data_IF_819005871245
#
_entry.id   IF_819005871245
#
_cell.length_a   1.000
_cell.length_b   1.000
_cell.length_c   1.000
_cell.angle_alpha   90.00
_cell.angle_beta   90.00
_cell.angle_gamma   90.00
#
_symmetry.space_group_name_H-M   'P 1'
#
loop_
_entity.id
_entity.type
_entity.pdbx_description
1 polymer ?
#
# COMPACT_ATOMS: atom_id res chain seq x y z
N UNK A 1 -48.67 -39.28 -12.95
CA UNK A 1 -47.24 -39.90 -13.67
C UNK A 1 -46.45 -38.69 -13.82
N UNK A 2 -45.71 -38.25 -12.77
CA UNK A 2 -44.63 -37.28 -13.49
C UNK A 2 -43.07 -38.07 -14.33
N UNK A 3 -43.14 -37.57 -15.65
CA UNK A 3 -42.59 -37.78 -16.34
C UNK A 3 -40.94 -37.10 -16.02
N UNK A 4 -39.98 -37.68 -15.36
CA UNK A 4 -38.56 -37.31 -15.20
C UNK A 4 -38.44 -37.37 -16.58
N UNK A 5 -38.03 -35.90 -17.31
CA UNK A 5 -37.66 -35.35 -18.49
C UNK A 5 -36.24 -35.80 -18.24
N UNK A 6 -35.23 -36.92 -18.43
CA UNK A 6 -34.30 -36.70 -18.58
C UNK A 6 -33.43 -36.03 -19.10
N UNK A 7 -32.71 -34.65 -18.23
CA UNK A 7 -32.36 -33.68 -19.07
C UNK A 7 -31.12 -34.09 -20.39
N UNK A 8 -31.18 -33.70 -20.96
CA UNK A 8 -29.33 -33.65 -22.22
C UNK A 8 -28.29 -33.06 -21.16
N UNK A 9 -26.84 -33.63 -21.87
CA UNK A 9 -26.15 -32.59 -20.89
C UNK A 9 -26.20 -31.21 -21.44
N UNK A 10 -26.41 -31.01 -22.49
CA UNK A 10 -26.68 -29.36 -22.63
C UNK A 10 -27.46 -28.75 -21.82
N UNK A 11 -28.66 -28.70 -21.60
CA UNK A 11 -29.91 -28.75 -20.66
C UNK A 11 -29.80 -28.96 -19.17
N UNK A 12 -28.66 -30.03 -19.17
CA UNK A 12 -28.43 -29.29 -17.43
C UNK A 12 -26.80 -28.86 -17.48
N UNK A 13 -26.19 -28.97 -18.44
CA UNK A 13 -25.45 -27.64 -18.49
C UNK A 13 -25.80 -25.90 -18.29
N UNK A 14 -26.70 -25.36 -19.47
CA UNK A 14 -27.43 -24.22 -19.45
C UNK A 14 -27.83 -24.16 -18.09
N UNK A 15 -29.12 -25.13 -17.47
CA UNK A 15 -29.73 -24.70 -15.90
C UNK A 15 -29.03 -24.75 -14.70
N UNK A 16 -27.33 -25.40 -14.73
CA UNK A 16 -26.25 -25.11 -13.57
C UNK A 16 -25.81 -23.67 -13.95
N UNK A 17 -25.88 -23.28 -15.10
CA UNK A 17 -25.35 -21.43 -15.43
C UNK A 17 -26.27 -21.12 -14.82
N UNK A 18 -27.46 -21.19 -15.23
CA UNK A 18 -28.80 -19.96 -14.38
C UNK A 18 -28.66 -20.50 -13.31
N UNK A 19 -28.49 -21.02 -12.66
CA UNK A 19 -28.33 -21.63 -11.09
C UNK A 19 -27.15 -20.95 -10.52
N UNK A 20 -25.80 -20.82 -11.02
CA UNK A 20 -24.48 -20.17 -10.88
C UNK A 20 -24.97 -18.38 -11.02
N UNK A 21 -25.54 -17.97 -11.59
CA UNK A 21 -25.88 -16.52 -12.50
C UNK A 21 -27.07 -15.86 -10.83
N UNK A 22 -27.84 -16.80 -10.62
CA UNK A 22 -28.78 -16.64 -9.45
C UNK A 22 -28.12 -17.16 -8.02
N UNK A 23 -26.98 -17.16 -7.93
CA UNK A 23 -25.71 -17.47 -6.59
C UNK A 23 -26.41 -18.81 -5.95
N UNK A 24 -26.95 -19.37 -6.63
CA UNK A 24 -27.22 -20.83 -6.02
C UNK A 24 -26.48 -21.55 -6.44
N UNK A 25 -25.36 -21.54 -6.02
CA UNK A 25 -24.35 -22.42 -5.73
C UNK A 25 -24.21 -23.34 -5.59
N UNK A 26 -24.84 -24.10 -4.67
CA UNK A 26 -25.04 -25.73 -4.11
C UNK A 26 -25.51 -26.42 -5.46
N UNK A 27 -26.66 -25.61 -6.13
CA UNK A 27 -27.15 -26.29 -6.97
C UNK A 27 -26.54 -26.54 -8.18
N UNK A 28 -25.90 -25.57 -8.57
CA UNK A 28 -25.13 -25.37 -9.52
C UNK A 28 -23.80 -26.16 -9.73
N UNK A 29 -23.53 -26.25 -9.11
CA UNK A 29 -22.01 -27.07 -8.43
C UNK A 29 -22.77 -28.92 -8.39
N UNK A 30 -23.80 -29.08 -8.12
CA UNK A 30 -24.09 -30.44 -8.24
C UNK A 30 -24.36 -30.93 -10.10
N UNK A 31 -25.25 -29.63 -10.59
CA UNK A 31 -25.34 -30.23 -11.80
C UNK A 31 -24.35 -29.82 -13.10
N UNK A 32 -22.77 -29.02 -12.55
CA UNK A 32 -21.94 -29.06 -13.19
C UNK A 32 -20.97 -30.61 -13.22
N UNK A 33 -21.23 -31.20 -12.07
CA UNK A 33 -20.66 -32.45 -11.79
C UNK A 33 -21.55 -33.44 -12.70
N UNK A 34 -22.53 -33.56 -12.67
CA UNK A 34 -23.67 -34.47 -13.31
C UNK A 34 -23.18 -34.34 -15.04
N UNK A 35 -22.90 -32.82 -15.40
CA UNK A 35 -22.38 -32.39 -16.75
C UNK A 35 -21.05 -33.30 -16.94
N UNK A 36 -20.17 -33.05 -15.81
CA UNK A 36 -18.72 -34.13 -15.67
C UNK A 36 -18.80 -35.10 -15.67
N UNK A 37 -19.80 -36.41 -14.79
CA UNK A 37 -19.90 -37.13 -15.34
C UNK A 37 -20.16 -37.86 -16.14
N UNK A 38 -20.40 -37.39 -17.04
CA UNK A 38 -21.51 -38.06 -18.64
C UNK A 38 -20.08 -37.48 -19.10
N UNK A 39 -19.67 -36.21 -19.17
CA UNK A 39 -18.39 -35.60 -20.40
C UNK A 39 -17.43 -35.03 -19.34
N UNK A 40 -16.28 -35.88 -19.24
CA UNK A 40 -15.19 -35.24 -18.38
C UNK A 40 -14.67 -34.45 -18.77
N UNK A 41 -14.48 -34.17 -19.99
CA UNK A 41 -13.79 -32.91 -20.79
C UNK A 41 -14.75 -31.97 -21.05
N UNK A 42 -15.60 -31.78 -20.87
CA UNK A 42 -16.53 -30.95 -20.77
C UNK A 42 -16.49 -29.10 -20.42
N UNK A 43 -15.86 -28.31 -21.96
CA UNK A 43 -14.92 -27.14 -21.20
C UNK A 43 -15.61 -25.96 -20.49
N UNK A 44 -17.09 -26.08 -20.57
CA UNK A 44 -17.45 -25.05 -19.74
C UNK A 44 -18.03 -25.23 -18.82
N UNK A 45 -18.29 -26.39 -18.41
CA UNK A 45 -18.40 -27.32 -17.17
C UNK A 45 -16.88 -26.79 -15.93
N UNK A 46 -15.69 -27.39 -16.59
CA UNK A 46 -14.82 -27.21 -16.12
C UNK A 46 -14.52 -25.84 -15.30
N UNK A 47 -14.75 -24.83 -16.50
CA UNK A 47 -14.02 -23.59 -16.56
C UNK A 47 -15.04 -22.57 -15.34
N UNK A 48 -16.66 -23.21 -15.39
CA UNK A 48 -17.61 -22.49 -14.35
C UNK A 48 -17.49 -23.19 -13.75
N UNK A 49 -17.24 -24.35 -13.47
CA UNK A 49 -17.39 -25.13 -11.86
C UNK A 49 -15.74 -24.06 -10.98
N UNK A 50 -14.81 -24.09 -12.06
CA UNK A 50 -13.47 -23.54 -11.34
C UNK A 50 -13.91 -21.84 -10.65
N UNK A 51 -14.78 -21.55 -11.25
CA UNK A 51 -15.08 -19.90 -11.05
C UNK A 51 -15.91 -19.97 -9.78
N UNK A 52 -16.95 -20.95 -9.97
CA UNK A 52 -17.96 -21.28 -8.54
C UNK A 52 -16.63 -21.27 -7.22
N UNK A 53 -15.73 -22.44 -7.27
CA UNK A 53 -15.30 -22.71 -5.92
C UNK A 53 -14.42 -21.32 -5.78
N UNK A 54 -13.55 -20.60 -6.65
CA UNK A 54 -13.04 -19.58 -6.48
C UNK A 54 -13.83 -18.48 -5.47
N UNK A 55 -15.25 -18.12 -6.28
CA UNK A 55 -16.40 -17.72 -5.13
C UNK A 55 -17.04 -17.90 -3.78
N UNK A 56 -16.52 -19.53 -3.69
CA UNK A 56 -16.52 -20.20 -2.60
C UNK A 56 -15.05 -19.90 -1.59
N UNK A 57 -14.02 -19.61 -2.46
CA UNK A 57 -12.64 -19.28 -1.36
C UNK A 57 -12.14 -20.28 -1.48
N UNK A 58 -12.82 -21.73 -2.38
CA UNK A 58 -11.86 -23.03 -2.42
C UNK A 58 -10.75 -22.97 -3.38
N UNK A 59 -10.08 -22.15 -3.10
CA UNK A 59 -9.08 -21.87 -4.41
C UNK A 59 -8.15 -23.38 -4.93
N UNK A 60 -7.84 -24.12 -4.10
CA UNK A 60 -7.34 -25.07 -4.33
C UNK A 60 -7.62 -25.94 -5.44
N UNK A 61 -9.48 -26.34 -4.82
CA UNK A 61 -10.68 -27.19 -5.86
C UNK A 61 -10.66 -26.06 -7.44
N UNK A 62 -10.39 -25.04 -7.30
CA UNK A 62 -10.39 -23.62 -8.66
C UNK A 62 -9.28 -23.95 -9.14
N UNK A 63 -8.13 -24.02 -8.44
CA UNK A 63 -6.88 -24.66 -9.36
C UNK A 63 -6.92 -25.80 -10.02
N UNK A 64 -7.79 -27.08 -9.37
CA UNK A 64 -7.73 -28.40 -10.26
C UNK A 64 -8.30 -28.05 -11.72
N UNK A 65 -9.24 -27.83 -11.51
CA UNK A 65 -10.13 -27.66 -12.37
C UNK A 65 -9.77 -26.23 -13.57
N UNK A 66 -9.24 -25.09 -13.47
CA UNK A 66 -8.64 -24.50 -14.13
C UNK A 66 -7.47 -25.55 -15.25
N UNK A 67 -6.77 -26.32 -14.68
CA UNK A 67 -5.55 -26.93 -14.91
C UNK A 67 -5.96 -28.17 -15.97
N UNK A 68 -7.06 -28.35 -15.46
CA UNK A 68 -7.91 -29.71 -16.40
C UNK A 68 -8.36 -28.68 -17.69
N UNK A 69 -8.57 -27.70 -17.76
CA UNK A 69 -9.44 -27.15 -18.70
C UNK A 69 -8.13 -26.19 -19.70
N UNK A 70 -7.10 -26.50 -18.97
CA UNK A 70 -5.84 -25.82 -19.91
C UNK A 70 -5.34 -26.98 -20.59
N UNK A 71 -5.29 -28.14 -19.90
CA UNK A 71 -4.89 -29.77 -20.42
C UNK A 71 -5.55 -29.60 -21.42
N UNK A 72 -7.00 -29.49 -21.66
CA UNK A 72 -7.64 -29.62 -22.84
C UNK A 72 -7.84 -28.94 -23.86
N UNK A 73 -7.33 -27.40 -23.28
CA UNK A 73 -7.42 -26.36 -24.22
C UNK A 73 -6.03 -25.36 -24.08
N UNK A 74 -4.71 -25.49 -24.60
CA UNK A 74 -3.87 -24.88 -23.87
C UNK A 74 -3.29 -23.69 -24.09
N UNK A 75 -4.33 -23.04 -25.44
CA UNK A 75 -4.81 -21.72 -26.20
C UNK A 75 -6.00 -21.05 -25.54
N UNK A 76 -6.26 -21.09 -24.00
CA UNK A 76 -7.35 -20.52 -23.94
C UNK A 76 -7.31 -19.85 -22.26
N UNK A 77 -6.70 -18.19 -23.23
CA UNK A 77 -6.02 -16.95 -22.73
C UNK A 77 -6.89 -16.69 -20.81
N UNK A 78 -8.77 -17.09 -20.98
CA UNK A 78 -9.28 -17.04 -19.95
C UNK A 78 -9.09 -17.46 -18.99
N UNK A 79 -8.81 -19.19 -19.00
CA UNK A 79 -8.51 -20.00 -18.15
C UNK A 79 -7.16 -19.80 -17.87
N UNK A 80 -6.02 -18.94 -18.18
CA UNK A 80 -4.64 -19.10 -18.20
C UNK A 80 -5.20 -17.79 -16.90
N UNK A 81 -5.70 -16.80 -17.51
CA UNK A 81 -6.00 -15.17 -16.63
C UNK A 81 -6.54 -16.12 -15.09
N UNK A 82 -7.58 -16.74 -15.36
CA UNK A 82 -8.34 -16.87 -13.82
C UNK A 82 -7.47 -18.01 -12.70
N UNK A 83 -6.56 -18.98 -13.74
CA UNK A 83 -5.88 -19.47 -12.79
C UNK A 83 -4.44 -18.21 -12.19
N UNK A 84 -4.44 -17.60 -13.02
CA UNK A 84 -3.49 -16.61 -12.52
C UNK A 84 -3.78 -16.24 -11.39
N UNK A 85 -4.93 -15.79 -11.32
CA UNK A 85 -5.77 -15.01 -10.07
C UNK A 85 -5.77 -16.41 -8.87
N UNK A 86 -6.05 -17.17 -9.30
CA UNK A 86 -5.87 -18.06 -8.29
C UNK A 86 -4.52 -18.46 -7.77
N UNK A 87 -3.18 -18.13 -8.54
CA UNK A 87 -2.18 -18.22 -7.93
C UNK A 87 -1.60 -17.59 -6.68
N UNK A 88 -1.99 -15.97 -7.29
CA UNK A 88 -2.02 -14.91 -6.42
C UNK A 88 -3.06 -15.27 -5.36
N UNK A 89 -3.45 -15.57 -4.89
CA UNK A 89 -4.49 -15.56 -3.66
C UNK A 89 -3.78 -16.60 -2.75
N UNK A 90 -3.03 -17.77 -3.95
CA UNK A 90 -2.01 -18.71 -2.91
C UNK A 90 -0.85 -18.46 -2.60
N UNK A 91 -0.57 -17.13 -2.63
CA UNK A 91 0.87 -16.33 -2.63
C UNK A 91 1.75 -17.19 -3.43
N UNK A 92 1.50 -17.80 -4.69
CA UNK A 92 1.70 -18.47 -5.37
C UNK A 92 2.55 -17.41 -6.43
N UNK A 93 3.10 -16.15 -6.40
CA UNK A 93 3.46 -14.65 -7.00
C UNK A 93 4.23 -14.98 -8.41
N UNK A 94 5.03 -16.05 -8.93
CA UNK A 94 5.75 -16.51 -9.62
C UNK A 94 4.82 -17.14 -10.28
N UNK A 95 4.20 -18.35 -10.48
CA UNK A 95 3.10 -19.07 -11.62
C UNK A 95 1.96 -17.96 -11.74
N UNK A 96 1.64 -16.98 -10.78
CA UNK A 96 0.71 -16.16 -11.17
C UNK A 96 0.81 -15.20 -12.30
N UNK A 97 2.18 -14.48 -12.21
CA UNK A 97 3.08 -13.97 -13.31
C UNK A 97 3.21 -14.91 -14.40
N UNK A 98 3.59 -15.87 -14.35
CA UNK A 98 3.54 -16.95 -15.91
C UNK A 98 2.17 -17.21 -16.43
N UNK A 99 0.86 -17.36 -15.71
CA UNK A 99 -0.02 -18.08 -16.28
C UNK A 99 -0.79 -16.45 -16.85
N UNK A 100 -0.30 -15.15 -16.03
CA UNK A 100 -0.85 -13.35 -17.28
C UNK A 100 -0.06 -14.01 -18.24
N UNK A 101 1.00 -13.72 -18.25
CA UNK A 101 2.21 -13.91 -19.47
C UNK A 101 1.53 -14.54 -20.26
N UNK A 102 0.99 -16.09 -20.12
CA UNK A 102 0.69 -16.90 -21.19
C UNK A 102 -0.52 -16.37 -21.79
N UNK A 103 -1.73 -15.56 -20.48
CA UNK A 103 -3.02 -15.11 -21.40
C UNK A 103 -2.67 -14.51 -22.03
N UNK A 104 -1.27 -13.20 -21.80
CA UNK A 104 -1.13 -12.21 -23.13
C UNK A 104 -0.85 -12.59 -23.91
N UNK A 105 -0.12 -13.67 -24.54
CA UNK A 105 0.52 -13.99 -25.65
C UNK A 105 -0.19 -14.79 -25.91
N UNK A 106 -1.47 -15.54 -25.78
CA UNK A 106 -2.52 -15.97 -26.41
C UNK A 106 -3.99 -14.91 -27.07
N UNK A 107 -4.13 -14.03 -26.31
CA UNK A 107 -4.47 -12.80 -26.31
C UNK A 107 -4.23 -11.54 -26.71
N UNK A 108 -3.32 -11.30 -27.05
CA UNK A 108 -2.96 -9.67 -26.91
C UNK A 108 -3.25 -8.19 -25.98
N UNK A 109 -4.93 -8.34 -26.61
CA UNK A 109 -5.59 -7.59 -26.27
C UNK A 109 -6.61 -7.74 -25.14
N UNK A 110 -6.58 -8.86 -24.05
CA UNK A 110 -6.78 -9.12 -22.97
C UNK A 110 -6.70 -8.40 -21.75
N UNK A 111 -6.96 -6.68 -21.72
CA UNK A 111 -6.99 -6.01 -20.77
C UNK A 111 -7.34 -6.57 -19.65
N UNK A 112 -8.10 -7.37 -18.82
CA UNK A 112 -7.52 -8.22 -17.31
C UNK A 112 -6.51 -8.11 -17.08
N UNK A 113 -5.71 -9.58 -18.00
CA UNK A 113 -5.31 -9.95 -18.00
C UNK A 113 -3.50 -8.94 -18.23
N UNK A 114 -3.41 -7.85 -18.75
CA UNK A 114 -2.75 -6.84 -18.65
C UNK A 114 -2.54 -6.24 -17.11
N UNK A 115 -3.83 -5.74 -16.67
CA UNK A 115 -4.19 -5.08 -15.23
C UNK A 115 -3.79 -6.00 -14.59
N UNK A 116 -4.13 -7.78 -14.46
CA UNK A 116 -4.20 -8.77 -13.25
C UNK A 116 -1.93 -8.97 -13.67
N UNK A 117 -1.28 -8.73 -14.67
CA UNK A 117 0.23 -8.53 -14.79
C UNK A 117 0.74 -7.38 -13.54
N UNK A 118 -0.14 -6.44 -13.89
CA UNK A 118 0.80 -5.14 -13.58
C UNK A 118 0.19 -5.63 -12.19
N UNK A 119 -0.47 -5.43 -11.26
CA UNK A 119 -0.59 -6.18 -9.89
C UNK A 119 0.24 -7.27 -9.24
N UNK A 120 0.60 -7.42 -9.93
CA UNK A 120 2.17 -8.88 -9.27
C UNK A 120 2.99 -7.87 -9.80
N UNK A 121 3.68 -7.28 -11.16
CA UNK A 121 4.85 -6.96 -11.10
C UNK A 121 5.01 -5.62 -9.74
N UNK A 122 3.78 -4.93 -9.75
CA UNK A 122 4.15 -4.06 -8.63
C UNK A 122 3.97 -4.67 -7.33
N UNK A 123 3.39 -5.56 -6.99
CA UNK A 123 4.01 -6.34 -6.13
C UNK A 123 5.17 -7.33 -5.71
N UNK A 124 5.83 -7.30 -6.91
CA UNK A 124 7.43 -7.90 -6.97
C UNK A 124 8.24 -5.98 -7.00
N UNK A 125 7.69 -4.90 -7.33
CA UNK A 125 8.66 -3.93 -7.11
C UNK A 125 8.87 -3.61 -8.80
N UNK A 126 8.62 -4.30 -9.51
CA UNK A 126 9.15 -4.18 -11.03
C UNK A 126 8.01 -2.90 -11.14
N UNK A 127 7.94 -1.70 -10.95
CA UNK A 127 6.83 -0.42 -11.06
C UNK A 127 7.28 0.07 -12.87
N UNK A 128 8.00 -0.24 -13.07
CA UNK A 128 8.07 0.29 -14.56
C UNK A 128 7.54 -0.56 -15.46
N UNK A 129 7.51 -2.23 -15.21
CA UNK A 129 6.72 -2.70 -16.28
C UNK A 129 5.15 -3.20 -15.44
N UNK A 130 5.20 -2.74 -14.29
CA UNK A 130 3.92 -2.69 -13.74
C UNK A 130 2.77 -1.26 -14.64
N UNK A 131 3.57 -0.06 -14.99
CA UNK A 131 3.15 1.06 -15.83
C UNK A 131 2.98 0.52 -16.74
N UNK A 132 3.92 0.30 -17.38
CA UNK A 132 3.51 -0.33 -19.12
C UNK A 132 2.11 -1.56 -19.78
N UNK A 133 1.98 -2.30 -17.88
CA UNK A 133 1.38 -3.08 -18.62
C UNK A 133 -0.55 -2.68 -18.02
N UNK A 134 -0.31 -1.27 -17.05
CA UNK A 134 -1.60 -0.99 -16.79
C UNK A 134 -1.85 0.10 -18.07
N UNK A 135 -1.03 0.65 -18.73
CA UNK A 135 -0.89 1.59 -19.95
C UNK A 135 -1.50 0.76 -20.79
N UNK A 136 -1.09 -0.46 -21.30
CA UNK A 136 -1.69 -1.47 -22.01
C UNK A 136 -3.14 -1.88 -22.22
N UNK A 137 -3.64 -2.14 -20.93
CA UNK A 137 -5.43 -2.45 -20.27
C UNK A 137 -5.65 -0.93 -20.64
N UNK A 138 -5.46 -0.05 -20.15
CA UNK A 138 -6.14 1.69 -20.88
C UNK A 138 -5.99 1.27 -22.09
N UNK A 139 -5.21 1.32 -22.71
CA UNK A 139 -5.48 1.33 -23.96
C UNK A 139 -6.33 0.42 -25.21
N UNK A 140 -6.13 -0.86 -24.53
CA UNK A 140 -7.48 -1.71 -24.87
C UNK A 140 -9.00 -1.23 -24.46
N UNK A 141 -9.12 -1.22 -23.24
CA UNK A 141 -10.35 -0.44 -22.62
C UNK A 141 -10.06 1.09 -21.87
N UNK A 142 -10.14 2.19 -22.65
CA UNK A 142 -10.27 3.16 -22.21
C UNK A 142 -10.93 3.51 -20.53
N UNK A 143 -12.05 2.93 -20.69
CA UNK A 143 -13.21 2.92 -19.59
C UNK A 143 -12.60 2.33 -18.13
N UNK A 144 -11.30 1.28 -18.40
CA UNK A 144 -10.93 0.30 -17.56
C UNK A 144 -10.54 1.26 -15.76
N UNK A 145 -11.49 1.51 -14.93
CA UNK A 145 -11.52 1.93 -13.79
C UNK A 145 -10.30 1.40 -13.01
N UNK A 146 -10.41 -0.06 -13.00
CA UNK A 146 -8.91 -0.38 -11.76
C UNK A 146 -8.14 -0.68 -12.73
N UNK A 147 -7.53 -0.31 -13.88
CA UNK A 147 -6.36 0.24 -14.17
C UNK A 147 -5.61 1.56 -14.25
N UNK A 148 -6.51 2.44 -14.40
CA UNK A 148 -6.96 4.12 -14.16
C UNK A 148 -6.25 3.82 -12.62
N UNK A 149 -7.07 3.64 -11.63
CA UNK A 149 -7.06 3.47 -10.17
C UNK A 149 -5.22 2.70 -9.98
N UNK A 150 -5.09 1.55 -10.38
CA UNK A 150 -3.69 1.13 -10.02
C UNK A 150 -2.41 1.76 -10.77
N UNK A 151 -2.69 2.39 -11.90
CA UNK A 151 -1.69 3.23 -12.36
C UNK A 151 -1.35 4.08 -11.65
N UNK A 152 -2.34 4.94 -11.10
CA UNK A 152 -2.58 6.30 -10.43
C UNK A 152 -2.17 5.61 -8.91
N UNK A 153 -2.18 4.30 -8.22
CA UNK A 153 -1.40 4.31 -7.04
C UNK A 153 0.35 3.94 -7.31
N UNK A 154 0.70 3.73 -8.66
CA UNK A 154 2.03 3.62 -8.86
C UNK A 154 2.52 4.84 -8.79
N UNK A 155 2.27 5.58 -9.79
CA UNK A 155 2.53 6.94 -9.80
C UNK A 155 2.73 7.77 -8.72
N UNK A 156 1.55 7.72 -7.50
CA UNK A 156 2.00 7.94 -6.38
C UNK A 156 2.80 7.43 -5.51
N UNK A 157 3.60 6.25 -6.09
CA UNK A 157 4.28 5.22 -5.01
C UNK A 157 5.69 6.07 -5.73
N UNK A 158 5.98 5.99 -6.38
CA UNK A 158 7.02 6.64 -7.29
C UNK A 158 7.28 8.27 -6.72
N UNK A 159 6.39 9.18 -6.54
CA UNK A 159 6.61 10.34 -6.48
C UNK A 159 5.68 11.37 -7.11
N UNK A 160 5.39 10.76 -8.74
CA UNK A 160 4.77 11.30 -9.57
C UNK A 160 3.83 12.20 -9.53
N UNK A 161 3.01 12.73 -8.17
CA UNK A 161 1.79 13.14 -8.35
C UNK A 161 1.13 14.10 -9.22
N UNK A 162 2.03 14.67 -10.19
CA UNK A 162 0.57 15.21 -10.95
C UNK A 162 0.31 14.07 -12.25
N UNK A 163 1.03 12.93 -12.51
CA UNK A 163 0.44 12.16 -13.40
C UNK A 163 -0.84 11.06 -12.12
N UNK A 164 -0.33 10.97 -10.89
CA UNK A 164 -1.33 9.72 -10.02
C UNK A 164 -2.63 10.97 -10.13
N UNK A 165 -2.83 12.40 -9.81
CA UNK A 165 -4.16 12.88 -9.68
C UNK A 165 -4.73 13.29 -10.99
N UNK A 166 -4.03 13.12 -12.11
CA UNK A 166 -4.49 13.08 -13.50
C UNK A 166 -4.96 11.32 -13.52
N UNK A 167 -4.99 10.26 -13.57
CA UNK A 167 -5.14 9.20 -13.30
C UNK A 167 -6.67 9.08 -12.46
N UNK A 168 -6.69 9.16 -10.98
CA UNK A 168 -7.23 9.56 -10.11
C UNK A 168 -8.63 10.52 -10.32
N UNK A 169 -8.59 11.88 -11.10
CA UNK A 169 -9.55 12.38 -11.68
C UNK A 169 -10.42 11.61 -12.89
N UNK A 170 -9.51 10.74 -13.87
CA UNK A 170 -10.29 9.60 -14.99
C UNK A 170 -10.68 8.95 -14.44
N UNK A 171 -10.59 8.19 -13.07
CA UNK A 171 -11.55 7.15 -12.15
C UNK A 171 -12.50 8.03 -12.02
N UNK A 172 -13.04 9.05 -11.07
CA UNK A 172 -13.92 9.53 -10.87
C UNK A 172 -15.08 9.92 -12.07
N UNK A 173 -14.04 10.54 -13.22
CA UNK A 173 -14.93 10.73 -14.17
C UNK A 173 -15.78 9.49 -14.84
N UNK A 174 -15.28 8.08 -14.77
CA UNK A 174 -15.67 6.89 -15.15
C UNK A 174 -16.19 6.31 -14.29
N UNK A 175 -16.39 6.70 -12.96
CA UNK A 175 -17.07 6.44 -12.15
C UNK A 175 -16.88 7.00 -10.76
N UNK A 176 -18.10 8.08 -10.61
CA UNK A 176 -18.10 9.30 -9.41
C UNK A 176 -18.36 8.49 -8.66
N UNK A 177 -19.11 6.70 -8.18
CA UNK A 177 -19.39 6.51 -6.93
C UNK A 177 -18.00 5.74 -6.15
N UNK A 178 -16.94 6.28 -6.89
CA UNK A 178 -15.36 5.53 -6.47
C UNK A 178 -14.90 6.26 -5.43
N UNK A 179 -15.13 5.99 -4.24
CA UNK A 179 -14.69 6.61 -3.25
C UNK A 179 -13.22 6.54 -2.67
N UNK A 180 -12.54 5.25 -3.18
CA UNK A 180 -10.92 4.83 -2.69
C UNK A 180 -10.12 6.24 -3.61
N UNK A 181 -10.85 6.29 -4.67
CA UNK A 181 -10.27 7.64 -5.95
C UNK A 181 -10.47 8.98 -5.20
N UNK A 182 -11.59 9.22 -4.54
CA UNK A 182 -11.32 10.14 -3.95
C UNK A 182 -10.84 10.79 -2.52
N UNK A 183 -10.23 9.65 -2.03
CA UNK A 183 -9.45 9.73 -1.06
C UNK A 183 -8.09 9.29 -1.10
N UNK A 184 -7.38 8.62 -2.66
CA UNK A 184 -6.23 9.05 -3.02
C UNK A 184 -6.00 10.16 -3.49
N UNK A 185 -6.85 11.03 -3.91
CA UNK A 185 -7.22 11.89 -4.95
C UNK A 185 -6.64 12.98 -3.80
N UNK A 186 -7.07 13.04 -2.57
CA UNK A 186 -7.35 14.12 -1.52
C UNK A 186 -5.85 14.02 -1.22
N UNK A 187 -5.47 12.82 -0.90
CA UNK A 187 -2.97 12.60 -0.48
C UNK A 187 -2.39 12.95 -1.33
N UNK A 188 -2.84 12.78 -2.67
CA UNK A 188 -2.14 13.27 -3.98
C UNK A 188 -1.76 15.19 -3.51
N UNK A 189 -3.33 15.68 -3.03
CA UNK A 189 -3.09 16.90 -3.02
C UNK A 189 -2.66 17.90 -2.51
N UNK A 190 -1.88 18.70 -2.54
CA UNK A 190 -1.17 19.71 -1.77
C UNK A 190 -1.80 20.80 -1.09
N UNK A 191 -2.91 21.14 -1.93
CA UNK A 191 -3.55 22.32 -1.79
C UNK A 191 -4.84 22.05 -0.41
N UNK A 192 -4.53 22.87 0.34
CA UNK A 192 -5.74 22.58 1.48
C UNK A 192 -7.44 23.07 0.48
N UNK A 193 -7.56 24.12 0.14
CA UNK A 193 -9.08 24.23 -0.68
C UNK A 193 -9.55 22.87 -1.31
N UNK A 194 -8.78 22.53 -2.51
CA UNK A 194 -8.58 21.67 -3.37
C UNK A 194 -9.17 20.36 -2.50
N UNK A 195 -8.25 20.00 -1.85
CA UNK A 195 -8.48 18.60 -1.06
C UNK A 195 -9.62 19.00 0.30
N UNK A 196 -10.36 19.88 0.78
CA UNK A 196 -11.68 19.96 1.56
C UNK A 196 -12.71 19.79 0.11
N UNK A 197 -12.39 20.56 -0.56
CA UNK A 197 -13.43 20.14 -2.45
C UNK A 197 -13.80 18.87 -1.73
N UNK A 198 -12.25 17.83 -2.84
CA UNK A 198 -12.51 16.52 -2.76
C UNK A 198 -13.45 15.90 -1.77
N UNK A 199 -12.83 15.78 -0.53
CA UNK A 199 -13.22 15.51 0.66
C UNK A 199 -14.85 15.48 1.36
N UNK A 200 -15.06 16.84 0.75
CA UNK A 200 -16.67 16.83 0.90
C UNK A 200 -17.67 16.20 -0.28
N UNK A 201 -17.05 15.98 -1.27
CA UNK A 201 -17.52 15.16 -2.80
C UNK A 201 -17.53 13.30 -1.93
N UNK A 202 -16.74 13.10 -1.12
CA UNK A 202 -16.52 11.75 -1.03
C UNK A 202 -17.41 11.85 0.05
N UNK A 203 -17.26 12.49 1.45
CA UNK A 203 -18.34 12.40 2.08
C UNK A 203 -20.01 12.90 1.99
N UNK A 204 -20.23 12.98 0.31
CA UNK A 204 -21.32 13.18 -0.05
C UNK A 204 -22.29 11.83 -0.44
N UNK A 205 -21.29 11.08 -1.04
CA UNK A 205 -21.03 9.46 -1.29
C UNK A 205 -21.12 8.45 -0.15
N UNK A 206 -20.20 8.98 0.42
CA UNK A 206 -20.33 7.99 1.88
C UNK A 206 -20.56 8.51 3.14
N UNK A 207 -21.56 9.20 3.77
CA UNK A 207 -22.06 9.57 4.72
C UNK A 207 -21.45 9.25 6.51
N UNK A 208 -21.07 7.97 6.53
CA UNK A 208 -20.38 7.05 7.28
C UNK A 208 -18.38 7.23 7.48
N UNK A 209 -18.14 7.71 6.16
CA UNK A 209 -16.52 8.12 6.06
C UNK A 209 -15.98 8.67 7.26
N UNK A 210 -15.44 7.90 8.64
CA UNK A 210 -15.11 8.87 9.49
C UNK A 210 -13.79 9.60 9.15
N UNK A 211 -13.26 8.87 8.26
CA UNK A 211 -11.45 9.37 8.51
C UNK A 211 -11.92 10.58 7.21
N UNK A 212 -12.69 10.72 6.58
CA UNK A 212 -12.83 12.01 5.83
C UNK A 212 -13.68 12.91 6.49
N UNK A 213 -14.34 13.07 7.10
CA UNK A 213 -14.96 13.98 8.55
C UNK A 213 -14.25 14.46 9.30
N UNK A 214 -13.28 13.28 9.67
CA UNK A 214 -11.68 13.53 10.57
C UNK A 214 -10.96 14.67 9.77
N UNK A 215 -10.57 14.25 8.71
CA UNK A 215 -9.41 15.43 7.99
C UNK A 215 -10.38 16.54 7.35
N UNK A 216 -11.30 16.59 7.25
CA UNK A 216 -12.37 17.79 7.02
C UNK A 216 -12.13 18.75 7.80
N UNK A 217 -12.34 18.40 9.73
CA UNK A 217 -12.15 19.16 10.13
C UNK A 217 -10.68 19.76 10.81
N UNK A 218 -9.75 18.77 10.12
CA UNK A 218 -8.22 19.54 10.61
C UNK A 218 -8.32 20.36 9.50
N UNK A 219 -8.10 20.08 8.38
CA UNK A 219 -7.94 21.18 7.73
C UNK A 219 -8.88 22.48 7.79
N UNK A 220 -9.63 22.31 8.54
CA UNK A 220 -11.03 23.69 8.90
C UNK A 220 -10.29 24.39 9.81
N UNK A 221 -9.18 23.42 10.69
CA UNK A 221 -8.60 24.10 12.08
C UNK A 221 -7.12 24.80 11.51
N UNK A 222 -6.84 24.31 10.42
CA UNK A 222 -5.20 24.39 9.59
C UNK A 222 -5.79 26.25 8.75
N UNK A 223 -7.00 26.59 8.52
CA UNK A 223 -7.63 27.81 8.05
C UNK A 223 -7.94 28.57 9.50
N UNK A 224 -8.04 28.07 10.52
CA UNK A 224 -8.76 28.90 11.85
C UNK A 224 -9.95 28.42 12.23
N UNK A 225 -10.50 27.54 11.70
CA UNK A 225 -11.68 27.30 12.67
C UNK A 225 -12.09 25.71 13.06
N UNK A 226 -11.80 26.33 14.24
CA UNK A 226 -11.75 24.84 15.10
C UNK A 226 -13.03 24.51 15.66
N UNK A 227 -14.10 24.98 15.06
CA UNK A 227 -15.26 24.66 15.26
C UNK A 227 -15.99 22.84 15.02
N UNK A 228 -15.56 22.65 13.77
CA UNK A 228 -16.21 21.24 13.79
C UNK A 228 -14.72 19.78 14.65
N UNK A 229 -13.34 20.87 14.77
CA UNK A 229 -12.82 20.32 15.10
C UNK A 229 -13.07 19.75 16.49
N UNK A 230 -13.51 20.70 17.74
CA UNK A 230 -14.35 20.64 18.64
C UNK A 230 -15.53 19.64 19.29
N UNK A 231 -16.20 19.85 17.96
CA UNK A 231 -17.53 19.15 17.96
C UNK A 231 -17.18 17.48 18.15
N UNK A 232 -16.01 17.48 17.50
CA UNK A 232 -15.30 16.33 16.88
C UNK A 232 -14.84 15.71 18.30
N UNK A 233 -14.30 15.84 18.65
CA UNK A 233 -13.49 16.13 20.16
C UNK A 233 -14.81 15.71 21.15
N UNK A 234 -15.34 16.48 21.26
CA UNK A 234 -17.24 16.21 22.01
C UNK A 234 -17.44 14.40 21.57
N UNK A 235 -17.90 14.29 20.46
CA UNK A 235 -18.20 13.05 19.93
C UNK A 235 -17.47 11.50 20.55
N UNK A 236 -17.79 10.43 19.98
CA UNK A 236 -17.61 8.83 20.02
C UNK A 236 -16.18 8.99 19.03
N UNK A 237 -16.22 9.45 18.09
CA UNK A 237 -14.99 10.03 17.42
C UNK A 237 -14.08 10.38 17.96
N UNK A 238 -13.60 11.01 18.87
CA UNK A 238 -12.72 11.76 20.01
C UNK A 238 -11.31 10.75 19.88
N UNK A 239 -11.84 9.38 20.62
CA UNK A 239 -10.98 7.74 20.77
C UNK A 239 -10.48 7.21 19.27
N UNK A 240 -10.95 8.11 18.25
CA UNK A 240 -10.45 7.50 16.56
C UNK A 240 -8.49 7.96 17.13
N UNK A 241 -8.11 6.93 16.46
CA UNK A 241 -6.15 7.27 16.44
C UNK A 241 -5.99 8.46 15.65
N UNK A 242 -6.48 8.83 14.67
CA UNK A 242 -6.69 10.16 13.83
C UNK A 242 -6.72 11.17 14.74
N UNK A 243 -7.86 11.06 15.71
CA UNK A 243 -8.39 12.61 16.57
C UNK A 243 -7.24 12.86 17.52
N UNK A 244 -6.92 11.50 17.89
CA UNK A 244 -6.00 11.98 19.47
C UNK A 244 -4.53 12.09 18.69
N UNK A 245 -4.08 11.75 17.19
CA UNK A 245 -2.63 12.46 16.54
C UNK A 245 -3.26 14.01 16.57
N UNK A 246 -4.10 14.26 15.83
CA UNK A 246 -4.40 15.10 15.93
C UNK A 246 -4.37 16.90 16.65
N UNK A 247 -5.15 16.24 17.67
CA UNK A 247 -5.29 16.73 18.99
C UNK A 247 -3.91 16.78 20.13
N UNK A 248 -3.04 16.30 19.71
CA UNK A 248 -1.29 16.09 20.10
C UNK A 248 -0.81 17.46 19.16
N UNK A 249 -1.28 17.23 17.67
CA UNK A 249 -0.38 17.71 16.63
C UNK A 249 -0.88 19.98 17.22
N UNK A 250 -2.26 20.06 17.15
CA UNK A 250 -2.63 21.28 17.78
C UNK A 250 -2.15 21.52 19.27
N UNK A 251 -1.70 20.47 20.12
CA UNK A 251 -1.31 20.92 21.52
C UNK A 251 -0.01 21.61 21.54
N UNK A 252 0.36 21.21 20.07
CA UNK A 252 1.94 21.75 20.13
C UNK A 252 1.76 23.58 20.59
N UNK A 253 3.24 23.81 21.09
CA UNK A 253 3.11 25.60 21.26
C UNK A 253 3.25 26.23 19.63
N UNK A 254 3.63 25.63 18.61
CA UNK A 254 4.10 26.21 17.55
C UNK A 254 2.73 25.17 16.38
N UNK A 255 2.18 25.11 15.40
CA UNK A 255 1.65 24.29 14.57
C UNK A 255 2.92 24.30 13.46
N UNK A 256 3.05 22.93 13.04
CA UNK A 256 3.94 22.56 11.95
C UNK A 256 3.78 22.49 10.55
N UNK A 257 4.00 23.04 9.64
CA UNK A 257 3.36 22.74 8.55
C UNK A 257 3.43 21.56 8.25
N UNK A 258 2.46 21.83 7.14
CA UNK A 258 1.40 20.03 6.85
C UNK A 258 1.50 19.92 5.79
N UNK A 259 1.33 18.36 5.19
CA UNK A 259 1.66 17.63 3.54
C UNK A 259 0.55 16.39 4.20
N UNK A 260 -0.37 16.49 2.85
CA UNK A 260 -0.98 15.25 2.76
C UNK A 260 0.14 14.02 1.83
N UNK A 261 1.09 14.03 1.28
CA UNK A 261 1.49 12.66 0.73
C UNK A 261 3.11 12.76 1.42
N UNK A 262 3.78 11.68 1.37
CA UNK A 262 5.13 11.49 1.58
C UNK A 262 6.45 12.51 0.97
N UNK A 263 5.78 12.63 -0.32
CA UNK A 263 7.02 13.14 -1.38
C UNK A 263 6.69 14.82 -0.96
N UNK A 264 5.64 15.27 -1.03
CA UNK A 264 5.87 17.10 -0.56
C UNK A 264 6.66 17.25 1.03
N UNK A 265 6.14 16.25 1.73
CA UNK A 265 6.71 16.12 3.03
C UNK A 265 8.50 15.93 2.66
N UNK A 266 8.69 14.89 2.43
CA UNK A 266 10.55 14.80 2.33
C UNK A 266 11.00 16.07 1.21
N UNK A 267 10.83 16.75 0.78
CA UNK A 267 10.72 17.56 -0.05
C UNK A 267 10.74 18.99 0.66
N UNK A 268 10.26 19.19 1.94
CA UNK A 268 9.89 20.18 2.88
C UNK A 268 11.12 19.62 3.82
N UNK A 269 11.40 18.69 3.87
CA UNK A 269 12.24 18.28 5.18
C UNK A 269 14.06 18.48 4.18
N UNK A 270 14.18 17.83 3.16
CA UNK A 270 15.23 18.16 2.59
C UNK A 270 15.44 19.47 2.24
N UNK A 271 14.38 20.56 1.73
CA UNK A 271 14.74 21.86 1.79
C UNK A 271 15.09 22.31 2.81
N UNK A 272 14.85 21.84 4.35
CA UNK A 272 15.51 22.57 5.73
C UNK A 272 16.38 22.10 6.54
N UNK A 273 17.18 21.11 5.51
CA UNK A 273 18.28 19.90 5.72
C UNK A 273 19.61 20.83 4.99
N UNK A 274 20.56 20.58 5.76
CA UNK A 274 22.12 20.63 5.29
C UNK A 274 22.80 19.75 4.13
N UNK A 275 22.50 19.75 2.84
CA UNK A 275 22.84 19.10 1.89
C UNK A 275 24.02 18.70 1.53
N UNK A 276 25.20 19.23 2.55
CA UNK A 276 26.80 19.14 2.32
C UNK A 276 26.74 17.42 3.16
N UNK A 277 25.97 17.26 4.35
CA UNK A 277 25.90 16.01 5.18
C UNK A 277 25.27 15.06 4.63
N UNK A 278 25.61 13.20 5.05
CA UNK A 278 24.85 12.54 4.46
C UNK A 278 23.82 12.09 5.16
N UNK A 279 22.79 11.44 4.77
CA UNK A 279 21.41 11.23 5.75
C UNK A 279 21.70 9.32 5.73
N UNK A 280 21.00 8.75 6.66
CA UNK A 280 20.89 7.57 7.49
C UNK A 280 19.41 7.56 7.17
N UNK A 281 19.30 6.11 6.98
CA UNK A 281 18.10 5.44 6.99
C UNK A 281 17.90 4.25 7.99
N UNK A 282 17.05 3.92 8.91
CA UNK A 282 16.69 3.01 9.24
C UNK A 282 15.61 2.01 8.81
N UNK A 283 15.63 1.04 8.82
CA UNK A 283 14.55 0.46 7.48
C UNK A 283 14.19 0.76 6.05
N UNK A 284 14.90 0.01 5.69
CA UNK A 284 15.52 0.73 4.14
C UNK A 284 14.53 -0.07 3.26
N UNK A 285 13.83 -1.57 3.38
CA UNK A 285 13.00 -2.42 2.42
C UNK A 285 13.77 -3.00 1.29
N UNK A 286 12.75 -1.88 0.08
CA UNK A 286 12.65 -2.21 -1.28
C UNK A 286 13.97 -0.42 -1.54
N UNK A 287 13.93 0.16 -0.67
CA UNK A 287 14.64 1.26 -0.97
C UNK A 287 13.98 2.77 -1.72
N UNK A 288 13.06 2.33 -1.46
CA UNK A 288 12.00 3.52 -2.24
C UNK A 288 12.51 5.14 -1.85
N UNK A 289 12.25 5.22 -0.18
CA UNK A 289 12.43 6.45 0.22
C UNK A 289 14.01 6.80 0.55
N UNK A 290 14.79 5.62 0.31
CA UNK A 290 16.55 6.21 0.03
C UNK A 290 16.51 6.40 -1.19
N UNK A 291 15.85 5.97 -2.54
CA UNK A 291 16.72 5.98 -3.91
C UNK A 291 16.11 7.58 -3.88
N UNK A 292 14.82 7.92 -2.95
CA UNK A 292 14.40 9.71 -3.08
C UNK A 292 15.14 10.77 -2.29
N UNK A 293 15.54 9.91 -1.11
CA UNK A 293 16.33 11.06 -0.20
C UNK A 293 18.05 11.23 -1.18
N UNK A 294 18.27 10.06 -1.66
CA UNK A 294 19.96 9.74 -1.98
C UNK A 294 19.98 10.78 -3.59
N UNK A 295 18.98 11.55 -3.96
CA UNK A 295 19.25 11.96 -5.17
C UNK A 295 19.60 13.51 -4.96
N UNK A 296 19.51 14.06 -3.39
CA UNK A 296 19.46 15.24 -2.91
C UNK A 296 21.37 15.04 -2.33
N UNK A 297 21.21 14.04 -1.56
CA UNK A 297 22.40 14.14 -0.68
C UNK A 297 23.51 13.75 -1.28
N UNK A 298 23.37 12.61 -2.19
CA UNK A 298 24.50 12.18 -3.04
C UNK A 298 25.65 10.90 -1.99
N UNK A 299 25.05 10.58 -1.00
CA UNK A 299 25.48 9.77 0.40
C UNK A 299 24.85 9.87 1.28
N UNK A 300 24.27 8.13 1.38
CA UNK A 300 23.37 7.54 2.84
C UNK A 300 23.68 6.56 2.84
N UNK A 301 23.69 6.16 4.66
CA UNK A 301 23.79 4.86 4.83
C UNK A 301 22.33 4.10 5.38
N UNK A 302 22.26 3.06 4.88
CA UNK A 302 20.55 2.26 4.87
C UNK A 302 20.96 1.18 5.85
N UNK A 303 19.83 1.06 6.95
CA UNK A 303 20.17 -0.42 7.76
C UNK A 303 18.85 -0.96 7.93
N UNK A 304 18.92 -2.17 7.54
CA UNK A 304 17.83 -2.95 7.62
C UNK A 304 17.93 -4.72 7.50
N UNK A 305 17.42 -5.63 7.64
CA UNK A 305 17.20 -7.23 7.26
C UNK A 305 17.46 -7.22 5.94
N UNK A 306 16.17 -6.89 5.61
CA UNK A 306 16.01 -7.44 3.88
C UNK A 306 15.10 -8.19 4.32
N UNK A 307 15.01 -9.20 5.22
CA UNK A 307 14.24 -10.14 5.20
C UNK A 307 12.77 -10.12 6.29
N UNK A 308 12.21 -8.35 6.32
CA UNK A 308 11.22 -8.18 6.88
C UNK A 308 11.20 -7.81 8.43
N UNK A 309 9.99 -7.64 8.84
CA UNK A 309 9.78 -7.66 10.63
C UNK A 309 10.57 -8.42 11.31
N UNK A 310 11.21 -8.07 12.60
CA UNK A 310 12.04 -9.34 13.25
C UNK A 310 10.92 -9.90 13.99
N UNK A 311 9.89 -9.39 14.10
CA UNK A 311 8.64 -9.58 15.38
C UNK A 311 7.61 -9.19 14.54
N UNK A 312 6.63 -9.61 15.41
CA UNK A 312 4.72 -8.96 14.82
C UNK A 312 4.31 -7.53 15.59
N UNK A 313 3.97 -6.62 14.61
CA UNK A 313 3.71 -5.21 14.76
C UNK A 313 2.25 -5.29 14.30
N UNK A 314 1.44 -4.62 14.95
CA UNK A 314 -0.24 -4.54 14.80
C UNK A 314 -0.58 -5.80 14.43
N UNK A 315 -1.33 -5.69 13.08
CA UNK A 315 -2.09 -6.95 12.49
C UNK A 315 -1.02 -7.05 11.53
N UNK A 316 0.38 -6.67 11.26
CA UNK A 316 1.61 -7.59 10.16
C UNK A 316 1.82 -8.60 11.46
N UNK A 317 2.19 -9.68 10.33
CA UNK A 317 3.42 -10.40 11.13
C UNK A 317 4.83 -10.91 11.01
N UNK A 318 5.26 -11.05 12.12
CA UNK A 318 7.14 -11.65 11.77
C UNK A 318 7.20 -11.69 10.11
N UNK A 319 8.41 -11.02 9.79
CA UNK A 319 8.50 -10.95 7.90
C UNK A 319 7.87 -10.25 7.33
N UNK A 320 6.44 -9.72 7.55
CA UNK A 320 6.27 -8.64 6.88
C UNK A 320 6.78 -6.84 6.22
N UNK A 321 6.52 -6.47 4.93
CA UNK A 321 7.92 -6.02 4.35
C UNK A 321 9.22 -6.43 4.21
N UNK A 322 8.79 -7.94 3.84
CA UNK A 322 10.22 -8.47 3.67
C UNK A 322 11.03 -8.35 1.86
N UNK A 323 11.99 -7.71 1.27
CA UNK A 323 12.50 -8.16 -0.23
C UNK A 323 13.33 -8.91 0.14
N UNK A 324 12.84 -10.15 0.32
CA UNK A 324 13.15 -11.68 0.28
C UNK A 324 14.77 -11.55 -0.06
N UNK A 325 15.44 -11.05 1.59
CA UNK A 325 16.91 -11.02 1.35
C UNK A 325 17.82 -9.62 0.69
N UNK A 326 17.33 -9.57 -0.37
CA UNK A 326 17.48 -8.74 -1.58
C UNK A 326 17.88 -7.38 -1.27
N UNK A 327 19.22 -6.46 -1.11
CA UNK A 327 19.63 -5.22 -0.88
C UNK A 327 19.86 -4.48 -2.07
N UNK A 328 18.80 -3.48 -1.82
CA UNK A 328 18.71 -2.66 -3.29
C UNK A 328 20.38 -1.92 -3.50
N UNK A 329 20.51 -1.89 -5.06
CA UNK A 329 21.61 -1.10 -5.66
C UNK A 329 21.63 -0.14 -5.85
N UNK A 330 21.40 1.27 -5.07
CA UNK A 330 21.48 2.69 -5.37
C UNK A 330 22.51 3.44 -5.05
N UNK A 331 23.32 3.71 -6.04
CA UNK A 331 24.09 4.66 -6.02
C UNK A 331 24.35 5.97 -5.22
N UNK A 332 25.97 5.80 -4.44
CA UNK A 332 25.72 6.70 -3.16
C UNK A 332 25.38 6.36 -2.43
N UNK A 333 24.00 5.18 -1.90
CA UNK A 333 24.22 4.13 -0.82
C UNK A 333 25.20 2.82 -0.44
N UNK A 334 25.01 3.09 0.73
CA UNK A 334 26.15 2.44 1.83
C UNK A 334 24.95 1.36 2.83
N UNK A 335 25.26 0.04 3.16
CA UNK A 335 23.76 -0.64 3.65
C UNK A 335 24.19 -1.74 4.27
N UNK A 336 23.95 -1.38 5.43
CA UNK A 336 24.31 -2.39 6.50
C UNK A 336 23.22 -3.35 7.09
N UNK A 337 23.66 -4.68 6.49
CA UNK A 337 22.61 -5.94 6.57
C UNK A 337 22.83 -6.27 7.84
N UNK A 338 21.25 -6.31 8.68
CA UNK A 338 21.46 -6.83 9.86
C UNK A 338 20.22 -6.26 10.80
N UNK A 339 19.99 -7.42 11.95
CA UNK A 339 19.45 -5.94 12.64
C UNK A 339 20.41 -5.14 13.79
N UNK A 340 19.48 -4.75 14.40
CA UNK A 340 20.28 -3.21 14.69
C UNK A 340 20.84 -3.45 15.62
N UNK A 341 20.42 -4.47 16.69
CA UNK A 341 21.46 -4.68 17.88
C UNK A 341 22.73 -5.01 17.54
N UNK A 342 22.60 -6.18 16.74
CA UNK A 342 23.96 -6.27 16.16
C UNK A 342 24.73 -5.82 15.60
N UNK A 343 24.48 -5.29 14.43
CA UNK A 343 25.15 -4.02 13.49
C UNK A 343 25.40 -2.73 14.00
N UNK A 344 24.78 -1.84 14.56
CA UNK A 344 24.01 -0.38 14.90
C UNK A 344 25.84 -0.37 16.16
N UNK A 345 26.03 -0.94 17.24
CA UNK A 345 27.15 -1.14 17.89
C UNK A 345 28.29 -0.95 17.40
N UNK A 346 28.80 -1.83 16.42
CA UNK A 346 30.03 -1.74 15.33
C UNK A 346 29.93 -0.67 14.56
N UNK A 347 28.86 -0.40 13.48
CA UNK A 347 28.89 0.52 13.10
C UNK A 347 29.33 2.14 13.82
N UNK A 348 28.67 2.55 14.72
CA UNK A 348 28.88 3.69 15.34
C UNK A 348 30.04 3.24 16.49
N UNK A 349 30.72 2.32 16.22
CA UNK A 349 31.99 2.13 17.15
C UNK A 349 33.70 3.17 16.57
N UNK A 350 33.21 3.32 15.25
CA UNK A 350 34.46 4.30 14.45
C UNK A 350 33.52 5.78 14.16
N UNK A 351 34.48 6.49 13.99
CA UNK A 351 33.78 7.55 13.66
C UNK A 351 32.81 8.10 12.66
N UNK A 352 31.71 8.58 12.65
CA UNK A 352 31.07 9.09 11.23
C UNK A 352 30.53 10.28 10.92
N UNK A 353 30.11 10.56 10.35
CA UNK A 353 30.07 12.17 9.93
C UNK A 353 28.49 12.50 10.19
N UNK A 354 28.44 13.54 10.87
CA UNK A 354 27.30 14.31 11.77
C UNK A 354 26.03 13.88 10.24
N UNK A 355 24.69 13.23 10.76
CA UNK A 355 24.03 13.56 9.98
C UNK A 355 23.19 14.92 9.94
N UNK A 356 22.89 14.99 8.14
CA UNK A 356 21.66 16.24 7.63
C UNK A 356 20.51 15.58 8.21
N UNK A 357 19.93 14.51 7.77
CA UNK A 357 18.40 13.81 8.45
C UNK A 357 19.01 12.68 8.52
N UNK A 358 17.66 11.83 9.62
CA UNK A 358 17.67 10.87 9.84
C UNK A 358 16.47 10.06 9.81
N UNK A 359 15.99 9.17 8.61
CA UNK A 359 14.95 8.92 8.62
C UNK A 359 14.66 7.25 9.15
N UNK A 360 13.74 7.53 10.92
CA UNK A 360 13.43 6.32 11.19
C UNK A 360 12.27 5.75 10.71
N UNK A 361 12.44 4.55 9.83
CA UNK A 361 11.08 3.50 9.44
C UNK A 361 11.25 2.33 9.79
N UNK A 362 11.56 1.89 11.28
CA UNK A 362 11.22 1.17 11.46
C UNK A 362 10.28 0.05 12.39
N UNK A 363 8.99 0.87 12.55
CA UNK A 363 8.01 0.71 13.08
C UNK A 363 7.83 0.25 14.52
N UNK A 364 8.96 -0.64 14.87
CA UNK A 364 8.89 -1.52 16.03
C UNK A 364 8.87 -0.01 17.27
N UNK A 365 9.14 -0.25 18.74
CA UNK A 365 9.28 0.95 19.49
C UNK A 365 10.73 0.24 19.75
N UNK A 366 10.82 -1.11 20.02
CA UNK A 366 12.22 -1.30 20.09
C UNK A 366 13.54 -1.40 19.06
N UNK A 367 13.10 -1.90 17.81
CA UNK A 367 14.27 -1.10 16.83
C UNK A 367 14.30 0.37 16.67
N UNK A 368 13.28 1.43 16.89
CA UNK A 368 13.43 2.99 16.92
C UNK A 368 14.11 3.26 18.55
N UNK A 369 14.02 3.03 19.49
CA UNK A 369 14.57 3.64 20.54
C UNK A 369 16.24 2.58 20.25
N UNK A 370 16.46 1.92 20.07
CA UNK A 370 17.46 1.13 19.59
C UNK A 370 18.52 2.14 18.44
N UNK A 371 17.61 2.42 17.11
CA UNK A 371 18.62 2.74 16.39
C UNK A 371 18.86 4.38 16.59
N UNK A 372 18.00 5.61 17.39
CA UNK A 372 18.19 6.53 18.38
C UNK A 372 19.52 6.55 19.35
N UNK A 373 19.75 5.40 20.24
CA UNK A 373 20.68 5.32 21.41
C UNK A 373 22.03 4.97 20.47
N UNK A 374 22.16 4.49 19.44
CA UNK A 374 23.30 4.34 18.23
C UNK A 374 23.46 5.72 17.58
N UNK A 375 22.18 6.37 17.26
CA UNK A 375 22.57 7.37 15.78
C UNK A 375 23.05 8.51 16.58
N UNK A 376 22.89 8.75 18.34
CA UNK A 376 23.23 10.20 18.73
C UNK A 376 24.46 10.34 18.86
N UNK A 377 25.49 9.47 18.21
CA UNK A 377 26.86 10.11 17.81
C UNK A 377 26.59 11.12 16.91
N UNK A 378 26.19 11.20 15.65
CA UNK A 378 25.87 11.60 14.52
C UNK A 378 24.95 12.51 14.54
N UNK A 379 24.16 12.73 15.54
CA UNK A 379 23.09 13.78 15.85
C UNK A 379 23.88 15.60 16.06
N UNK A 380 23.45 16.43 15.75
CA UNK A 380 23.57 17.76 16.54
C UNK A 380 22.08 18.50 16.04
N UNK A 381 21.93 20.01 16.42
CA UNK A 381 21.80 21.15 16.31
C UNK A 381 20.85 21.09 14.91
N UNK A 382 21.84 20.84 13.88
CA UNK A 382 21.80 20.79 12.34
C UNK A 382 20.58 19.21 11.84
N UNK A 383 20.64 18.46 12.59
CA UNK A 383 20.03 16.42 12.30
C UNK A 383 18.44 17.26 11.94
N UNK A 384 18.09 16.51 11.15
CA UNK A 384 16.18 17.02 11.36
C UNK A 384 16.13 15.11 11.63
N UNK A 385 15.20 14.71 12.42
CA UNK A 385 14.86 13.58 12.57
C UNK A 385 13.07 13.27 12.00
N UNK A 386 13.26 11.85 11.26
CA UNK A 386 12.34 12.02 10.50
C UNK A 386 11.54 10.66 10.94
N UNK A 387 10.29 10.51 11.23
CA UNK A 387 9.91 9.00 12.22
C UNK A 387 8.61 8.84 10.84
N UNK A 388 8.64 7.84 10.16
CA UNK A 388 7.83 7.44 9.03
C UNK A 388 6.40 6.89 9.48
N UNK A 389 5.86 6.55 11.06
CA UNK A 389 4.52 6.46 11.44
C UNK A 389 4.42 6.65 12.90
N UNK A 390 5.16 8.14 13.40
CA UNK A 390 5.04 8.68 14.47
C UNK A 390 3.47 8.95 15.37
N UNK A 391 2.71 8.84 13.99
CA UNK A 391 1.43 9.41 14.72
C UNK A 391 0.46 8.43 13.77
N UNK A 392 -1.03 8.45 13.76
CA UNK A 392 -2.47 8.31 12.89
C UNK A 392 -2.37 6.68 13.13
N UNK A 393 -1.70 5.67 13.61
CA UNK A 393 -2.32 4.48 13.84
C UNK A 393 -2.63 4.11 14.89
N UNK A 394 -3.15 3.06 15.08
CA UNK A 394 -3.96 2.86 16.44
C UNK A 394 -3.01 2.82 17.81
N UNK A 395 -1.91 2.12 17.70
CA UNK A 395 -1.27 2.15 19.10
C UNK A 395 0.15 3.20 18.99
N UNK A 396 -0.44 4.40 18.36
CA UNK A 396 0.81 5.30 17.66
C UNK A 396 1.74 6.18 19.06
N UNK A 397 0.76 6.14 19.91
CA UNK A 397 1.84 6.98 21.05
C UNK A 397 2.53 5.59 22.18
N UNK A 398 2.47 4.24 21.53
CA UNK A 398 3.36 3.25 22.52
C UNK A 398 4.43 2.61 21.35
N UNK A 399 4.68 3.52 19.92
CA UNK A 399 5.69 2.63 19.14
C UNK A 399 6.81 3.96 18.69
N UNK A 400 6.88 4.60 17.71
CA UNK A 400 7.90 5.32 17.82
C UNK A 400 7.79 6.56 18.52
N UNK A 401 6.08 7.23 19.14
CA UNK A 401 6.29 8.04 19.89
C UNK A 401 6.87 8.03 21.00
N UNK A 402 6.71 6.94 22.03
CA UNK A 402 7.03 6.20 22.98
C UNK A 402 9.03 5.97 22.88
N UNK A 403 9.24 5.69 22.05
CA UNK A 403 10.50 5.84 21.59
C UNK A 403 11.69 6.85 21.66
N UNK A 404 11.05 7.94 20.85
CA UNK A 404 11.36 9.45 20.90
C UNK A 404 11.24 9.70 22.25
N UNK A 405 10.35 10.06 22.90
CA UNK A 405 10.07 10.72 23.98
C UNK A 405 10.75 9.56 25.34
N UNK A 406 11.22 8.72 25.03
CA UNK A 406 11.80 8.09 26.30
C UNK A 406 13.68 8.30 26.14
N UNK A 407 13.71 8.34 24.73
CA UNK A 407 14.88 8.64 24.68
C UNK A 407 15.67 10.35 24.75
N UNK A 408 14.08 11.38 24.53
CA UNK A 408 14.47 12.58 24.74
C UNK A 408 14.67 12.52 26.32
N UNK A 409 13.99 11.92 27.18
CA UNK A 409 14.03 12.17 28.45
C UNK A 409 15.35 12.06 29.36
N UNK A 410 15.65 10.32 28.69
CA UNK A 410 16.91 9.77 29.18
C UNK A 410 18.71 11.03 28.93
N UNK A 411 18.57 11.51 27.94
CA UNK A 411 19.78 12.56 27.51
C UNK A 411 19.07 14.06 27.73
N UNK A 412 18.04 14.57 28.73
CA UNK A 412 17.70 16.08 28.60
C UNK A 412 17.42 16.55 27.35
N UNK A 413 17.30 16.55 26.43
CA UNK A 413 16.56 17.00 25.44
C UNK A 413 14.88 17.26 25.33
N UNK A 414 14.75 18.52 24.53
CA UNK A 414 13.37 18.54 24.00
C UNK A 414 13.51 18.51 22.25
N UNK A 415 12.12 18.85 22.25
CA UNK A 415 11.95 18.41 20.52
C UNK A 415 11.19 19.62 20.05
N UNK A 416 11.14 20.31 18.80
CA UNK A 416 10.55 20.87 18.14
C UNK A 416 9.45 20.15 17.07
N UNK A 417 8.69 20.02 16.68
CA UNK A 417 8.09 19.06 15.59
C UNK A 417 7.89 20.06 14.32
N UNK A 418 8.51 20.42 13.23
CA UNK A 418 8.63 21.42 12.32
C UNK A 418 8.10 20.97 11.22
N UNK A 419 7.71 19.48 10.49
CA UNK A 419 6.82 19.18 9.54
C UNK A 419 5.66 18.02 10.36
N UNK A 420 4.62 17.94 9.24
CA UNK A 420 3.74 16.82 9.84
C UNK A 420 2.95 16.66 8.30
N UNK A 421 3.07 15.38 7.95
CA UNK A 421 2.05 14.52 7.16
C UNK A 421 0.77 13.28 7.80
N UNK A 422 -0.50 14.43 7.88
CA UNK A 422 -1.25 13.30 8.34
C UNK A 422 -1.85 12.43 7.16
N UNK A 423 -1.35 12.09 6.23
CA UNK A 423 -1.89 10.97 5.81
C UNK A 423 -1.03 10.05 5.40
N UNK A 424 0.14 10.32 5.64
CA UNK A 424 1.47 9.01 5.51
C UNK A 424 2.13 8.82 7.07
N UNK A 425 1.51 9.47 7.84
CA UNK A 425 1.90 9.41 8.78
C UNK A 425 3.02 9.77 9.66
N UNK A 426 4.17 10.00 8.90
CA UNK A 426 5.22 10.91 9.03
C UNK A 426 5.25 12.29 9.95
N UNK A 427 6.51 12.48 11.07
CA UNK A 427 6.75 13.69 11.65
C UNK A 427 8.34 14.13 11.24
N UNK A 428 8.70 14.92 11.35
CA UNK A 428 9.71 15.71 10.99
C UNK A 428 10.16 16.44 12.69
N UNK A 429 11.53 16.56 13.30
CA UNK A 429 11.68 16.95 14.48
C UNK A 429 12.89 17.46 14.06
N UNK A 430 13.32 18.40 15.59
CA UNK A 430 14.49 18.83 15.77
C UNK A 430 14.86 18.91 17.11
N UNK A 431 15.88 18.46 17.52
CA UNK A 431 16.26 18.17 19.02
C UNK A 431 16.39 19.77 19.78
N UNK A 432 16.31 20.14 20.97
CA UNK A 432 16.25 21.29 21.75
C UNK A 432 16.92 20.63 23.03
N UNK A 433 18.06 21.35 23.01
CA UNK A 433 18.40 21.61 24.60
C UNK A 433 18.07 22.25 25.58
#
# INVERSE_FOLDING_TARGET
MNKNKNLTINQTFELAVQKHQKNNLQVAESLYDKVLKVDPNHMGALNNLAILFQALGEDQKAKIYYEKAIKLKPNHAIAHNNLGIVFNKLGEDQKSKSCFEKAIKINPNHADAHNNLGNILKQLGEDQKAISCFEKAIKINPSYVNAHYNLANVFNRLGESQKAISCYKKVIEIDPNFTEAYWNLHVATSNIDESLSILKKLYKIDNKNTKAKIMMSVLQGYKGNFNEFNNLLASSDSNHPYTRSIKWVFSLPKLPKIFFNRWDFFDAVIALSENSRPFYEFGVSKGISFQYIINTFKKGFGFDTFTGLPETWDARSKGSFSNFGSVPKIEGGEFIVGKFEDTLPEFFSKERPKASLINFDADLYSSTLCALNYSNKVIDEKTILVFDELIMHKNWEKDEYRALNEFCDNLGFGYEVIVVSFLTWQVAIKLKK
#
